data_IF_181803854934
#
_entry.id   IF_181803854934
#
_cell.length_a   1.000
_cell.length_b   1.000
_cell.length_c   1.000
_cell.angle_alpha   90.00
_cell.angle_beta   90.00
_cell.angle_gamma   90.00
#
_symmetry.space_group_name_H-M   'P 1'
#
loop_
_entity.id
_entity.type
_entity.pdbx_description
1 polymer ?
#
# COMPACT_ATOMS: atom_id res chain seq x y z
N UNK A 1 19.98 -1.90 -35.77
CA UNK A 1 18.91 -1.85 -34.65
C UNK A 1 19.43 -3.02 -33.70
N UNK A 2 19.97 -1.89 -32.40
CA UNK A 2 20.63 -3.20 -30.97
C UNK A 2 19.17 -3.92 -30.61
N UNK A 3 19.18 -4.94 -29.56
CA UNK A 3 18.31 -5.50 -29.00
C UNK A 3 18.41 -4.80 -27.54
N UNK A 4 17.27 -4.11 -27.00
CA UNK A 4 17.63 -3.23 -25.84
C UNK A 4 17.50 -4.54 -24.64
N UNK A 5 18.46 -5.05 -23.59
CA UNK A 5 17.92 -6.13 -22.61
C UNK A 5 17.25 -5.05 -21.89
N UNK A 6 16.07 -5.97 -21.78
CA UNK A 6 15.24 -5.96 -21.15
C UNK A 6 15.79 -6.78 -19.67
N UNK A 7 15.92 -5.75 -18.65
CA UNK A 7 16.55 -6.78 -16.99
C UNK A 7 15.11 -7.03 -16.53
N UNK A 8 14.42 -7.85 -16.67
CA UNK A 8 13.18 -8.28 -16.00
C UNK A 8 13.94 -9.50 -15.68
N UNK A 9 14.31 -9.14 -14.11
CA UNK A 9 13.76 -10.12 -12.85
C UNK A 9 12.89 -10.78 -12.78
N UNK A 10 12.02 -11.83 -13.45
CA UNK A 10 11.38 -12.08 -13.05
C UNK A 10 11.42 -13.20 -11.83
N UNK A 11 10.53 -12.49 -10.85
CA UNK A 11 9.97 -12.63 -9.63
C UNK A 11 8.39 -12.50 -9.59
N UNK A 12 8.07 -12.19 -10.53
CA UNK A 12 6.05 -12.55 -10.20
C UNK A 12 5.71 -12.85 -9.19
N UNK A 13 6.16 -12.82 -8.51
CA UNK A 13 5.45 -12.99 -6.89
C UNK A 13 4.55 -12.03 -6.57
N UNK A 14 3.16 -12.30 -6.66
CA UNK A 14 2.04 -11.27 -6.29
C UNK A 14 2.47 -10.37 -5.19
N UNK A 15 1.93 -8.96 -5.52
CA UNK A 15 2.25 -8.24 -4.50
C UNK A 15 0.96 -8.58 -3.33
N UNK A 16 1.13 -7.99 -2.36
CA UNK A 16 0.37 -7.82 -1.43
C UNK A 16 -0.61 -6.95 -1.15
N UNK A 17 -1.78 -7.61 -1.12
CA UNK A 17 -3.40 -6.44 -0.74
C UNK A 17 -3.50 -6.70 0.53
N UNK A 18 -4.52 -5.62 0.71
CA UNK A 18 -5.22 -5.19 2.20
C UNK A 18 -5.93 -6.76 2.75
N UNK A 19 -5.19 -6.91 3.98
CA UNK A 19 -6.15 -8.03 4.50
C UNK A 19 -6.59 -8.29 5.91
N UNK A 20 -7.77 -8.95 6.57
CA UNK A 20 -8.29 -8.68 7.84
C UNK A 20 -7.55 -8.67 9.34
N UNK A 21 -5.66 -8.70 8.61
CA UNK A 21 -4.59 -8.90 9.26
C UNK A 21 -3.44 -8.00 9.19
N UNK A 22 -3.48 -7.58 7.98
CA UNK A 22 -2.52 -6.86 7.36
C UNK A 22 -2.82 -5.29 6.39
N UNK A 23 -3.05 -4.48 6.67
CA UNK A 23 -3.88 -2.94 6.41
C UNK A 23 -2.04 -1.89 5.73
N UNK A 24 -1.01 -2.27 6.67
CA UNK A 24 -0.09 -1.46 6.08
C UNK A 24 1.24 -2.06 5.95
N UNK A 25 2.13 -1.56 5.39
CA UNK A 25 3.77 -1.96 4.81
C UNK A 25 4.19 -2.77 5.99
N UNK A 26 4.29 -2.39 7.12
CA UNK A 26 4.33 -2.52 8.25
C UNK A 26 4.38 -4.29 9.01
N UNK A 27 3.16 -4.35 8.28
CA UNK A 27 2.53 -5.43 8.94
C UNK A 27 2.81 -6.87 7.73
N UNK A 28 3.23 -6.60 6.62
CA UNK A 28 4.31 -7.59 5.30
C UNK A 28 5.15 -8.11 6.05
N UNK A 29 5.64 -9.28 6.68
CA UNK A 29 6.42 -9.60 6.93
C UNK A 29 7.85 -9.58 6.29
N UNK A 30 7.34 -9.51 4.67
CA UNK A 30 8.43 -9.86 3.83
C UNK A 30 7.69 -8.55 2.93
N UNK A 31 8.76 -7.32 2.72
CA UNK A 31 8.77 -6.18 1.74
C UNK A 31 9.16 -6.37 0.63
N UNK A 32 8.11 -6.18 -0.50
CA UNK A 32 8.77 -6.48 -1.95
C UNK A 32 8.70 -4.78 -2.89
N UNK A 33 10.38 -5.00 -3.18
CA UNK A 33 10.44 -3.55 -3.80
C UNK A 33 9.48 -3.68 -4.98
N UNK A 34 8.68 -2.59 -5.36
CA UNK A 34 7.85 -2.56 -6.40
C UNK A 34 6.15 -2.24 -5.79
N UNK A 35 6.13 -2.84 -4.51
CA UNK A 35 4.79 -3.04 -3.64
C UNK A 35 4.14 -1.96 -3.80
N UNK A 36 2.88 -1.40 -4.44
CA UNK A 36 2.47 -0.50 -4.44
C UNK A 36 1.89 0.07 -3.11
N UNK A 37 1.38 1.30 -2.97
CA UNK A 37 1.26 1.48 -1.35
C UNK A 37 0.56 2.96 -1.77
N UNK A 38 -0.21 3.38 -0.95
CA UNK A 38 -0.88 4.83 -0.21
C UNK A 38 -0.47 5.48 0.69
N UNK A 39 -0.06 6.52 0.48
CA UNK A 39 0.61 7.38 1.69
C UNK A 39 -0.36 8.28 2.76
N UNK A 40 0.15 8.31 3.72
CA UNK A 40 -0.96 8.30 5.01
C UNK A 40 -0.13 9.54 5.65
N UNK A 41 1.41 9.71 5.15
CA UNK A 41 1.80 10.35 5.88
C UNK A 41 2.61 11.84 6.13
N UNK A 42 3.16 12.10 7.02
CA UNK A 42 3.53 13.61 7.68
C UNK A 42 3.49 14.47 6.04
N UNK A 43 4.42 14.21 4.90
CA UNK A 43 4.44 14.96 3.77
C UNK A 43 3.16 15.42 3.25
N UNK A 44 2.70 16.61 3.36
CA UNK A 44 1.77 16.95 2.64
C UNK A 44 1.17 17.30 1.45
N UNK A 45 2.44 17.83 0.56
CA UNK A 45 2.27 16.75 -0.61
C UNK A 45 2.59 16.04 -1.02
N UNK A 46 2.61 14.54 -0.67
CA UNK A 46 2.50 13.53 -0.69
C UNK A 46 1.07 12.76 -0.19
N UNK A 47 0.79 13.06 0.66
CA UNK A 47 -0.45 12.63 1.65
C UNK A 47 -1.40 12.44 0.51
N UNK A 48 -1.88 11.59 0.43
CA UNK A 48 -2.93 10.79 -0.34
C UNK A 48 -2.61 10.47 -1.90
N UNK A 49 -1.16 10.39 -1.98
CA UNK A 49 -1.15 9.86 -3.19
C UNK A 49 -0.68 8.30 -2.99
N UNK A 50 -0.73 7.65 -4.10
CA UNK A 50 -0.09 6.43 -4.76
C UNK A 50 1.73 6.72 -4.78
N UNK A 51 1.87 5.58 -4.87
CA UNK A 51 3.35 5.40 -5.12
C UNK A 51 4.07 3.76 -4.89
N UNK A 52 5.29 3.76 -4.64
CA UNK A 52 6.06 2.51 -5.22
C UNK A 52 6.87 2.30 -4.15
N UNK A 53 6.76 1.13 -2.86
CA UNK A 53 8.02 1.05 -2.36
C UNK A 53 9.15 0.37 -2.77
N UNK A 54 10.59 1.25 -2.74
CA UNK A 54 11.48 0.62 -3.28
C UNK A 54 12.53 0.10 -2.38
N UNK A 55 12.60 0.21 -1.09
CA UNK A 55 13.57 -0.28 -0.44
C UNK A 55 13.19 -0.08 0.75
N UNK A 56 13.28 -0.50 2.08
CA UNK A 56 13.57 -0.61 3.85
C UNK A 56 14.80 -0.21 3.94
N UNK A 57 15.65 1.18 5.16
CA UNK A 57 16.35 1.04 5.66
C UNK A 57 16.40 1.18 6.98
N UNK A 58 17.33 1.37 7.74
CA UNK A 58 16.78 1.21 9.40
C UNK A 58 15.86 1.70 9.90
N UNK A 59 15.10 2.51 9.48
CA UNK A 59 14.13 3.10 10.14
C UNK A 59 12.51 3.70 9.34
N UNK A 60 13.42 3.77 7.75
CA UNK A 60 12.13 4.44 6.87
C UNK A 60 12.39 3.28 5.72
N UNK A 61 11.16 3.32 4.90
CA UNK A 61 10.68 2.72 3.95
C UNK A 61 9.94 3.91 2.76
N UNK A 62 10.99 4.12 1.81
CA UNK A 62 11.21 4.65 0.57
C UNK A 62 10.72 4.41 -0.07
N UNK A 63 9.08 5.13 -0.64
CA UNK A 63 8.68 5.21 -1.87
C UNK A 63 8.78 6.08 -3.03
N UNK A 64 8.77 5.66 -3.73
CA UNK A 64 8.80 6.82 -5.36
C UNK A 64 7.92 6.63 -6.14
N UNK A 65 7.73 7.96 -6.69
CA UNK A 65 6.71 8.95 -7.04
C UNK A 65 6.35 8.65 -8.36
N UNK A 66 5.43 8.59 -9.31
CA UNK A 66 4.83 8.61 -10.67
C UNK A 66 6.15 9.92 -11.50
N UNK A 67 6.30 10.87 -10.87
CA UNK A 67 7.22 12.22 -10.87
C UNK A 67 8.53 11.81 -11.00
N UNK A 68 8.54 10.71 -10.40
CA UNK A 68 10.33 10.49 -10.30
C UNK A 68 10.92 10.88 -8.72
N UNK A 69 10.03 11.84 -7.84
CA UNK A 69 10.37 11.96 -6.66
C UNK A 69 10.31 10.60 -5.90
N UNK A 70 11.32 10.72 -4.68
CA UNK A 70 11.71 9.88 -3.71
C UNK A 70 11.58 10.45 -2.45
N UNK A 71 10.61 9.77 -1.53
CA UNK A 71 10.30 10.30 -0.07
C UNK A 71 10.47 8.83 0.71
N UNK A 72 10.79 9.26 2.35
CA UNK A 72 11.09 8.63 3.38
C UNK A 72 9.93 8.38 3.92
N UNK A 73 8.91 7.57 4.30
CA UNK A 73 7.83 6.97 5.27
C UNK A 73 7.97 6.13 6.78
N UNK A 74 7.36 6.95 7.75
CA UNK A 74 7.28 5.43 8.45
C UNK A 74 6.22 4.12 7.81
N UNK A 75 6.71 2.70 7.75
CA UNK A 75 5.73 1.53 7.15
C UNK A 75 4.54 1.88 7.79
N UNK A 76 4.36 2.37 8.99
CA UNK A 76 2.79 2.12 9.31
C UNK A 76 2.03 3.66 8.40
N UNK A 77 2.40 4.64 7.87
CA UNK A 77 2.01 5.34 6.55
C UNK A 77 1.47 5.29 5.49
N UNK A 78 2.04 3.84 5.50
CA UNK A 78 2.17 3.39 4.12
C UNK A 78 0.67 2.22 3.92
N UNK A 79 -0.52 2.03 3.67
CA UNK A 79 -1.46 1.57 3.09
C UNK A 79 -1.40 0.43 1.94
N UNK A 80 -1.54 -0.76 2.25
CA UNK A 80 -1.73 -1.54 0.99
C UNK A 80 -2.87 -1.44 0.24
N UNK A 81 -2.91 -1.93 -0.79
CA UNK A 81 -4.00 -1.66 -1.81
C UNK A 81 -4.65 -2.96 -1.64
N UNK A 82 -6.34 -2.64 -1.77
CA UNK A 82 -7.21 -3.13 -1.27
C UNK A 82 -7.21 -4.33 -2.22
N UNK A 83 -6.94 -4.20 -3.64
CA UNK A 83 -7.09 -5.24 -4.72
C UNK A 83 -5.46 -5.09 -5.74
N UNK A 84 -5.22 -5.87 -6.93
CA UNK A 84 -4.28 -5.64 -7.84
C UNK A 84 -4.73 -6.50 -8.75
N UNK A 85 -5.06 -5.86 -10.07
CA UNK A 85 -5.72 -6.69 -11.11
C UNK A 85 -4.71 -7.61 -11.84
N UNK A 86 -5.12 -7.98 -12.89
CA UNK A 86 -4.59 -9.03 -14.00
C UNK A 86 -3.52 -8.30 -14.72
N UNK A 87 -3.61 -6.87 -14.69
CA UNK A 87 -2.48 -6.28 -15.30
C UNK A 87 -1.29 -5.34 -13.90
N UNK A 88 -1.47 -5.80 -13.42
CA UNK A 88 -0.60 -5.39 -11.84
C UNK A 88 -1.15 -4.13 -11.66
N UNK A 89 -2.10 -3.35 -12.06
CA UNK A 89 -2.97 -2.12 -11.08
C UNK A 89 -2.91 -2.37 -9.85
N UNK A 90 -2.78 -1.31 -8.83
CA UNK A 90 -3.31 -1.26 -7.66
C UNK A 90 -4.08 -0.57 -7.09
N UNK A 91 -5.42 -0.93 -6.90
CA UNK A 91 -6.75 -0.25 -6.40
C UNK A 91 -6.40 -0.13 -4.75
N UNK A 92 -7.06 1.10 -4.48
CA UNK A 92 -7.06 1.42 -2.92
C UNK A 92 -8.35 2.24 -2.63
N UNK A 93 -8.66 1.49 -2.11
CA UNK A 93 -10.35 1.76 -1.68
C UNK A 93 -10.23 2.49 -0.17
N UNK A 94 -10.13 3.39 0.42
CA UNK A 94 -9.33 4.01 1.78
C UNK A 94 -10.98 4.79 2.24
N UNK A 95 -11.19 4.28 3.83
CA UNK A 95 -12.39 4.56 4.18
C UNK A 95 -11.88 5.25 5.55
N UNK A 96 -12.33 6.33 6.40
CA UNK A 96 -12.15 7.02 7.56
C UNK A 96 -12.78 6.02 8.29
N UNK A 97 -12.18 5.28 9.71
CA UNK A 97 -12.77 5.12 10.79
C UNK A 97 -13.75 6.08 11.52
N UNK A 98 -14.54 5.46 11.46
CA UNK A 98 -16.04 6.83 12.70
C UNK A 98 -15.51 6.89 13.99
N UNK A 99 -14.67 5.52 14.75
CA UNK A 99 -14.69 6.14 16.24
C UNK A 99 -13.07 6.79 15.85
N UNK A 100 -12.13 6.22 15.25
CA UNK A 100 -10.62 7.20 15.49
C UNK A 100 -10.10 8.25 14.24
N UNK A 101 -11.09 8.25 13.55
CA UNK A 101 -10.93 8.96 12.12
C UNK A 101 -9.80 8.82 11.13
N UNK A 102 -9.12 7.78 12.38
CA UNK A 102 -7.54 6.89 11.23
C UNK A 102 -8.44 6.63 9.85
N UNK A 103 -7.38 6.65 8.45
CA UNK A 103 -7.85 5.95 7.21
C UNK A 103 -7.00 4.76 7.31
N UNK A 104 -8.39 3.92 7.17
CA UNK A 104 -7.74 2.09 6.52
C UNK A 104 -8.17 1.78 5.33
N UNK A 105 -7.31 1.35 4.71
CA UNK A 105 -7.37 0.62 3.15
C UNK A 105 -8.84 -0.92 3.70
N UNK A 106 -10.22 -0.58 2.85
CA UNK A 106 -10.31 -1.92 2.42
C UNK A 106 -9.68 -3.25 1.99
N UNK A 107 -10.31 -4.52 2.65
CA UNK A 107 -9.80 -5.92 1.96
C UNK A 107 -10.80 -5.92 0.82
N UNK A 108 -10.49 -6.70 -0.51
CA UNK A 108 -11.18 -7.04 -1.31
C UNK A 108 -12.79 -8.04 -0.78
N UNK A 109 -12.52 -8.27 0.01
CA UNK A 109 -13.86 -9.23 1.07
C UNK A 109 -14.56 -8.03 1.48
N UNK A 110 -14.35 -6.81 1.89
CA UNK A 110 -14.85 -6.01 2.36
C UNK A 110 -15.90 -4.94 0.99
N UNK A 111 -15.02 -4.95 0.23
CA UNK A 111 -15.31 -4.32 -0.99
C UNK A 111 -17.15 -5.06 -1.88
N UNK A 112 -16.72 -6.46 -1.17
CA UNK A 112 -17.85 -7.80 -1.68
C UNK A 112 -18.94 -7.89 -0.68
N UNK A 113 -18.58 -7.64 0.23
CA UNK A 113 -19.52 -7.54 1.45
C UNK A 113 -21.02 -6.69 1.11
N UNK A 114 -22.26 -7.28 1.92
CA UNK A 114 -23.25 -5.91 1.53
C UNK A 114 -23.11 -4.89 2.66
N UNK A 115 -22.33 -4.65 3.44
CA UNK A 115 -22.31 -3.64 4.25
C UNK A 115 -20.68 -3.26 4.33
N UNK A 116 -20.43 -2.37 3.82
CA UNK A 116 -18.64 -1.86 4.24
C UNK A 116 -18.49 -2.12 5.93
N UNK A 117 -17.36 -2.45 6.08
CA UNK A 117 -16.71 -1.91 7.53
C UNK A 117 -16.97 -0.49 7.73
N UNK A 118 -17.42 0.20 9.20
CA UNK A 118 -17.00 1.88 9.48
C UNK A 118 -15.60 1.78 10.56
N UNK A 119 -15.36 0.91 10.97
CA UNK A 119 -14.06 0.71 12.05
C UNK A 119 -12.87 0.15 11.08
N UNK A 120 -11.72 0.57 11.76
CA UNK A 120 -10.17 0.58 11.41
C UNK A 120 -9.76 -1.04 12.28
N UNK A 121 -9.27 -1.86 11.99
CA UNK A 121 -9.03 -3.14 12.31
C UNK A 121 -8.82 -3.01 13.90
N UNK A 122 -7.88 -1.80 14.42
CA UNK A 122 -7.38 -1.65 15.77
C UNK A 122 -9.09 -1.26 16.58
N UNK A 123 -9.83 -1.01 16.09
CA UNK A 123 -10.83 -0.23 16.91
C UNK A 123 -12.26 -1.41 16.44
N UNK A 124 -11.93 -2.46 16.05
CA UNK A 124 -12.98 -3.41 15.76
C UNK A 124 -12.25 -4.82 16.89
N UNK A 125 -11.20 -4.34 17.29
CA UNK A 125 -10.64 -5.35 18.07
C UNK A 125 -10.09 -4.89 19.68
N UNK A 126 -10.82 -3.67 19.97
CA UNK A 126 -10.60 -2.38 21.31
C UNK A 126 -11.68 -2.66 22.47
#
# INVERSE_FOLDING_TARGET
>A
MMPTTTFGTSSTGQFSCATDTQHTLRDLRTKRKGQPVFVLGHVLARKGQEGTFEVFNDRLALVKFPDGGVVGYDPLELLLPTDIDDKGIAYFEIRPCTQCEHLFPLTSADCEAPEEPTLCLECRHS
#
